data_IF_966788554458
#
_entry.id   IF_966788554458
#
_cell.length_a   1.000
_cell.length_b   1.000
_cell.length_c   1.000
_cell.angle_alpha   90.00
_cell.angle_beta   90.00
_cell.angle_gamma   90.00
#
_symmetry.space_group_name_H-M   'P 1'
#
loop_
_entity.id
_entity.type
_entity.pdbx_description
1 polymer ?
#
# COMPACT_ATOMS: atom_id res chain seq x y z
N UNK A 1 6.23 9.55 -11.48
CA UNK A 1 7.17 8.70 -12.02
C UNK A 1 7.62 8.31 -13.87
N UNK A 2 8.72 8.92 -13.79
CA UNK A 2 9.52 9.75 -15.27
C UNK A 2 9.38 8.73 -16.39
N UNK A 3 9.96 7.26 -16.12
CA UNK A 3 9.78 6.37 -16.77
C UNK A 3 9.33 4.87 -17.21
N UNK A 4 7.77 5.29 -16.67
CA UNK A 4 6.72 4.24 -16.15
C UNK A 4 6.72 3.48 -17.94
N UNK A 5 6.49 4.49 -19.03
CA UNK A 5 6.46 3.99 -20.25
C UNK A 5 7.64 3.42 -20.99
N UNK A 6 8.71 4.07 -20.31
CA UNK A 6 10.10 2.98 -20.89
C UNK A 6 9.89 1.63 -20.84
N UNK A 7 9.73 1.47 -19.12
CA UNK A 7 9.96 0.47 -18.73
C UNK A 7 9.14 -0.66 -19.19
N UNK A 8 7.83 -0.35 -19.27
CA UNK A 8 6.75 -1.12 -20.18
C UNK A 8 6.94 -1.44 -21.66
N UNK A 9 7.95 -0.44 -22.47
CA UNK A 9 8.33 -0.80 -23.74
C UNK A 9 9.26 -1.72 -23.93
N UNK A 10 10.39 -1.47 -22.77
CA UNK A 10 11.24 -2.26 -22.81
C UNK A 10 10.92 -4.09 -22.17
N UNK A 11 9.78 -3.95 -21.94
CA UNK A 11 9.24 -5.38 -21.15
C UNK A 11 8.33 -7.05 -22.19
N UNK A 12 9.23 -7.34 -21.94
CA UNK A 12 8.73 -9.12 -23.01
C UNK A 12 7.61 -9.38 -22.93
N UNK A 13 6.82 -8.70 -21.95
CA UNK A 13 5.22 -9.49 -21.26
C UNK A 13 4.21 -8.64 -20.56
N UNK A 14 4.58 -7.33 -20.97
CA UNK A 14 3.98 -5.96 -20.61
C UNK A 14 3.51 -5.18 -21.69
N UNK A 15 1.85 -4.98 -21.84
CA UNK A 15 1.45 -3.86 -22.77
C UNK A 15 0.56 -3.08 -22.23
N UNK A 16 0.13 -2.22 -22.79
CA UNK A 16 -0.80 -1.12 -21.97
C UNK A 16 -1.51 -0.70 -23.17
N UNK A 17 -3.16 -1.26 -23.29
CA UNK A 17 -3.62 -1.00 -24.42
C UNK A 17 -3.55 0.50 -24.27
N UNK A 18 -4.02 0.57 -25.80
CA UNK A 18 -3.78 2.40 -25.95
C UNK A 18 -5.07 3.04 -25.96
N UNK A 19 -5.93 2.60 -25.35
CA UNK A 19 -7.13 3.35 -24.69
C UNK A 19 -7.05 2.85 -23.54
N UNK A 20 -6.07 2.99 -22.38
CA UNK A 20 -6.07 2.80 -21.46
C UNK A 20 -5.45 3.73 -20.21
N UNK A 21 -6.11 4.66 -19.64
CA UNK A 21 -5.54 5.85 -19.17
C UNK A 21 -4.83 5.64 -17.95
N UNK A 22 -3.51 6.30 -17.18
CA UNK A 22 -3.16 5.63 -16.21
C UNK A 22 -3.19 7.17 -15.36
N UNK A 23 -3.73 7.02 -14.91
CA UNK A 23 -4.37 8.10 -13.48
C UNK A 23 -3.09 8.21 -12.64
N UNK A 24 -2.43 9.09 -12.17
CA UNK A 24 -0.96 8.80 -10.73
C UNK A 24 -1.81 9.25 -9.49
N UNK A 25 -1.59 8.89 -8.94
CA UNK A 25 -2.01 8.99 -7.32
C UNK A 25 -1.37 8.66 -6.32
N UNK A 26 -1.10 9.47 -5.15
CA UNK A 26 -0.10 9.40 -4.38
C UNK A 26 -1.81 8.84 -3.04
N UNK A 27 -0.96 7.77 -2.22
CA UNK A 27 -1.69 7.42 -0.68
C UNK A 27 -2.16 8.52 -0.02
N UNK A 28 -3.56 8.63 0.43
CA UNK A 28 -3.89 10.31 1.10
C UNK A 28 -3.04 10.25 2.18
N UNK A 29 -2.52 8.93 3.17
CA UNK A 29 -1.24 9.76 3.93
C UNK A 29 -0.14 10.04 3.40
N UNK A 30 0.16 9.51 2.13
CA UNK A 30 1.49 10.41 1.95
C UNK A 30 1.25 11.56 1.14
N UNK A 31 0.59 11.64 0.87
CA UNK A 31 -0.39 13.04 -0.05
C UNK A 31 -0.29 14.54 0.96
N UNK A 32 -0.70 14.59 1.96
CA UNK A 32 -0.61 15.44 3.24
C UNK A 32 0.68 15.49 3.26
N UNK A 33 2.06 14.88 3.12
CA UNK A 33 3.04 15.49 3.53
C UNK A 33 4.22 15.57 2.50
N UNK A 34 3.60 16.37 1.12
CA UNK A 34 3.88 16.63 -0.04
C UNK A 34 3.47 18.53 0.33
N UNK A 35 4.29 19.12 -0.83
CA UNK A 35 3.28 20.04 -1.08
C UNK A 35 1.94 20.52 -1.27
N UNK A 36 1.32 21.80 -0.86
CA UNK A 36 -0.76 21.35 -1.04
C UNK A 36 -0.80 21.08 -2.66
N UNK A 37 -0.02 21.80 -3.79
CA UNK A 37 -0.41 21.43 -4.67
C UNK A 37 -0.50 20.11 -4.94
N UNK A 38 -0.04 19.27 -4.55
CA UNK A 38 -0.42 18.04 -4.78
C UNK A 38 -1.68 17.48 -4.04
N UNK A 39 -2.06 18.01 -2.98
CA UNK A 39 -2.83 16.95 -2.89
C UNK A 39 -4.58 17.10 -3.86
N UNK A 40 -4.64 18.23 -4.54
CA UNK A 40 -5.83 18.36 -5.67
C UNK A 40 -5.32 17.38 -6.67
N UNK A 41 -4.22 17.04 -6.47
CA UNK A 41 -3.81 16.45 -8.34
C UNK A 41 -3.77 14.81 -8.01
N UNK A 42 -3.49 14.61 -6.71
CA UNK A 42 -2.94 13.13 -6.70
C UNK A 42 -3.46 12.37 -5.19
N UNK A 43 -3.89 12.98 -4.10
CA UNK A 43 -5.03 12.60 -3.63
C UNK A 43 -6.00 11.38 -4.39
N UNK A 44 -5.89 10.11 -3.27
CA UNK A 44 -7.03 9.10 -3.74
C UNK A 44 -8.69 9.52 -4.28
N UNK A 45 -8.68 10.53 -2.94
CA UNK A 45 -10.23 11.13 -2.90
C UNK A 45 -10.73 11.64 -3.72
N UNK A 46 -9.70 12.43 -5.40
CA UNK A 46 -10.88 12.74 -6.39
C UNK A 46 -10.00 12.08 -7.69
N UNK A 47 -9.52 11.14 -7.71
CA UNK A 47 -9.45 9.93 -8.82
C UNK A 47 -10.96 9.15 -8.55
N UNK A 48 -11.65 8.65 -9.73
CA UNK A 48 -12.84 8.02 -10.18
C UNK A 48 -12.38 6.42 -9.77
N UNK A 49 -13.40 6.16 -9.43
CA UNK A 49 -13.14 4.56 -8.85
C UNK A 49 -12.13 4.13 -8.11
N UNK A 50 -11.16 4.84 -7.58
CA UNK A 50 -9.94 4.80 -6.50
C UNK A 50 -10.64 4.83 -5.36
N UNK A 51 -10.44 3.36 -4.85
CA UNK A 51 -10.70 3.11 -3.24
C UNK A 51 -10.56 4.18 -2.09
N UNK A 52 -11.11 4.57 -1.65
CA UNK A 52 -10.98 5.49 -0.51
C UNK A 52 -11.20 4.34 0.97
N UNK A 53 -9.56 4.09 0.85
CA UNK A 53 -9.13 3.92 2.08
C UNK A 53 -8.79 4.45 2.86
N UNK A 54 -9.76 5.26 3.77
CA UNK A 54 -9.38 6.36 5.02
C UNK A 54 -7.88 6.29 5.91
N UNK A 55 -7.25 7.32 5.49
CA UNK A 55 -6.26 6.95 6.66
C UNK A 55 -6.49 6.92 7.71
N UNK A 56 -7.07 7.19 8.03
CA UNK A 56 -7.82 7.30 9.78
C UNK A 56 -8.36 5.42 10.19
N UNK A 57 -8.44 4.82 9.53
CA UNK A 57 -8.77 3.47 9.88
C UNK A 57 -7.71 2.46 10.87
N UNK A 58 -6.18 3.36 9.90
CA UNK A 58 -4.97 2.68 10.90
C UNK A 58 -4.41 3.42 12.02
N UNK A 59 -5.54 4.50 12.19
CA UNK A 59 -5.05 5.13 13.44
C UNK A 59 -5.52 4.78 14.72
N UNK A 60 -7.09 4.52 13.78
CA UNK A 60 -8.01 4.35 14.76
C UNK A 60 -7.69 3.10 15.74
N UNK A 61 -7.31 1.53 14.30
CA UNK A 61 -7.16 0.32 14.98
C UNK A 61 -5.97 0.23 15.65
N UNK A 62 -4.78 1.32 15.37
CA UNK A 62 -3.67 0.93 16.06
C UNK A 62 -3.47 0.91 17.57
N UNK A 63 -4.36 1.57 18.19
CA UNK A 63 -4.80 1.44 19.95
C UNK A 63 -5.24 0.27 20.21
N UNK A 64 -6.02 -0.53 19.34
CA UNK A 64 -6.39 -2.16 19.48
C UNK A 64 -5.45 -2.90 19.06
N UNK A 65 -4.58 -2.72 17.77
CA UNK A 65 -3.50 -3.60 17.44
C UNK A 65 -2.45 -3.41 18.55
N UNK A 66 -2.13 -2.28 19.30
CA UNK A 66 -0.81 -2.35 20.08
C UNK A 66 -1.36 -2.97 21.51
N UNK A 67 -2.91 -3.14 21.40
CA UNK A 67 -2.85 -4.17 23.01
C UNK A 67 -2.94 -5.36 22.63
N UNK A 68 -3.18 -6.00 21.06
CA UNK A 68 -2.75 -7.29 20.63
C UNK A 68 -1.71 -7.89 19.93
N UNK A 69 -0.85 -7.07 20.00
CA UNK A 69 0.37 -6.81 19.22
C UNK A 69 1.70 -7.68 20.11
N UNK A 70 1.63 -7.03 21.35
CA UNK A 70 2.22 -8.73 22.24
C UNK A 70 1.76 -10.35 22.08
N UNK A 71 0.71 -10.44 21.95
CA UNK A 71 0.07 -11.64 22.01
C UNK A 71 0.70 -12.23 20.65
N UNK A 72 0.79 -11.67 19.39
CA UNK A 72 1.49 -12.09 18.01
C UNK A 72 2.84 -12.49 18.48
N UNK A 73 3.39 -11.76 18.97
CA UNK A 73 5.08 -11.73 19.03
C UNK A 73 5.57 -13.35 19.33
N UNK A 74 4.36 -14.14 20.20
CA UNK A 74 4.27 -15.30 20.99
C UNK A 74 3.82 -16.19 19.77
N UNK A 75 3.81 -15.97 18.69
CA UNK A 75 3.24 -17.19 17.49
C UNK A 75 5.10 -16.95 16.13
N UNK A 76 5.78 -16.42 16.60
CA UNK A 76 7.37 -16.78 15.74
C UNK A 76 7.71 -17.75 16.49
N UNK A 77 7.80 -17.73 17.94
CA UNK A 77 9.08 -18.32 18.47
C UNK A 77 8.32 -19.84 18.59
N UNK A 78 7.08 -20.07 19.61
CA UNK A 78 6.62 -21.80 19.78
C UNK A 78 6.79 -22.48 18.53
N UNK A 79 6.26 -21.83 16.82
CA UNK A 79 5.90 -22.26 15.56
C UNK A 79 7.51 -23.00 14.63
N UNK A 80 8.21 -22.15 15.75
CA UNK A 80 9.73 -22.40 15.13
C UNK A 80 10.30 -23.23 16.32
N UNK A 81 10.04 -23.83 17.18
CA UNK A 81 10.48 -25.02 18.09
C UNK A 81 9.56 -26.26 17.55
N UNK A 82 8.50 -26.53 17.60
CA UNK A 82 7.79 -27.73 16.97
C UNK A 82 8.55 -28.32 15.83
N UNK A 83 8.53 -27.31 14.63
CA UNK A 83 9.33 -27.96 13.62
C UNK A 83 10.83 -28.32 13.94
N UNK A 84 11.41 -28.44 15.18
CA UNK A 84 12.75 -29.00 15.60
C UNK A 84 12.63 -30.29 16.36
N UNK A 85 11.21 -30.37 17.00
CA UNK A 85 10.72 -31.75 17.83
C UNK A 85 9.76 -32.92 17.11
N UNK A 86 10.16 -32.96 16.51
CA UNK A 86 9.58 -34.22 15.54
C UNK A 86 11.24 -35.26 15.42
N UNK A 87 11.49 -36.02 16.93
CA UNK A 87 12.10 -36.70 16.88
C UNK A 87 11.09 -38.47 16.97
#
# INVERSE_FOLDING_TARGET
>A
HKRLKDHIAESPILEIPEELDIIPGIGLWHVHGHQDSCYVRYASNFIEGAARIDSTIMETLWAPLNIISPAARGMGTLHRKDAWTIK
#
